data_IF_373920128621
#
_entry.id   IF_373920128621
#
_cell.length_a   1.000
_cell.length_b   1.000
_cell.length_c   1.000
_cell.angle_alpha   90.00
_cell.angle_beta   90.00
_cell.angle_gamma   90.00
#
_symmetry.space_group_name_H-M   'P 1'
#
loop_
_entity.id
_entity.type
_entity.pdbx_description
1 polymer ?
#
# COMPACT_ATOMS: atom_id res chain seq x y z
N UNK A 1 -24.83 15.21 -49.10
CA UNK A 1 -23.34 15.82 -48.58
C UNK A 1 -22.77 14.47 -47.51
N UNK A 2 -21.75 15.14 -47.44
CA UNK A 2 -20.55 13.95 -47.09
C UNK A 2 -20.75 13.38 -45.59
N UNK A 3 -20.00 12.01 -45.50
CA UNK A 3 -20.03 11.99 -44.03
C UNK A 3 -18.45 12.07 -43.65
N UNK A 4 -18.25 12.33 -42.40
CA UNK A 4 -17.04 12.01 -41.56
C UNK A 4 -15.81 12.37 -41.76
N UNK A 5 -15.48 13.72 -40.99
CA UNK A 5 -13.85 13.89 -40.49
C UNK A 5 -13.49 13.71 -38.93
N UNK A 6 -14.14 12.59 -38.42
CA UNK A 6 -13.64 12.66 -36.87
C UNK A 6 -11.30 11.98 -36.98
N UNK A 7 -10.98 13.26 -36.65
CA UNK A 7 -9.32 13.90 -37.16
C UNK A 7 -8.95 12.39 -36.06
N UNK A 8 -8.36 11.26 -36.56
CA UNK A 8 -7.42 10.48 -35.63
C UNK A 8 -6.55 11.59 -35.47
N UNK A 9 -5.78 10.93 -33.72
CA UNK A 9 -5.06 11.79 -33.56
C UNK A 9 -3.77 11.04 -34.09
N UNK A 10 -2.92 12.10 -34.59
CA UNK A 10 -1.85 11.99 -35.06
C UNK A 10 -0.74 11.10 -34.54
N UNK A 11 -0.96 10.08 -34.73
CA UNK A 11 0.50 9.04 -34.16
C UNK A 11 1.95 9.53 -34.61
N UNK A 12 2.60 10.88 -34.30
CA UNK A 12 3.49 11.10 -34.42
C UNK A 12 4.42 10.82 -33.51
N UNK A 13 5.94 10.70 -34.04
CA UNK A 13 7.39 9.71 -33.03
C UNK A 13 7.07 10.43 -31.75
N UNK A 14 6.66 11.46 -31.47
CA UNK A 14 6.47 12.56 -30.56
C UNK A 14 5.25 12.37 -29.35
N UNK A 15 4.23 11.62 -30.33
CA UNK A 15 3.14 11.37 -29.30
C UNK A 15 3.51 9.92 -28.46
N UNK A 16 4.12 8.95 -29.41
CA UNK A 16 4.74 7.72 -29.11
C UNK A 16 5.95 7.66 -27.97
N UNK A 17 6.68 8.96 -27.79
CA UNK A 17 7.64 9.23 -26.88
C UNK A 17 6.77 9.71 -25.56
N UNK A 18 5.81 11.01 -25.37
CA UNK A 18 5.11 11.29 -24.51
C UNK A 18 4.27 9.84 -23.86
N UNK A 19 3.85 9.21 -24.37
CA UNK A 19 3.05 8.03 -24.32
C UNK A 19 4.00 6.97 -23.25
N UNK A 20 5.41 6.61 -24.01
CA UNK A 20 6.13 6.05 -23.03
C UNK A 20 6.32 6.34 -21.91
N UNK A 21 6.82 8.08 -21.62
CA UNK A 21 6.65 8.40 -20.09
C UNK A 21 6.56 8.42 -19.22
N UNK A 22 4.70 8.69 -19.95
CA UNK A 22 3.80 8.58 -18.80
C UNK A 22 3.67 7.40 -18.19
N UNK A 23 3.53 6.10 -19.28
CA UNK A 23 3.45 4.84 -19.35
C UNK A 23 4.30 4.36 -18.03
N UNK A 24 5.61 4.84 -18.30
CA UNK A 24 6.67 4.72 -17.17
C UNK A 24 6.56 5.01 -15.93
N UNK A 25 6.00 6.38 -15.94
CA UNK A 25 5.39 7.23 -14.92
C UNK A 25 4.60 6.81 -13.71
N UNK A 26 3.25 6.25 -14.42
CA UNK A 26 2.03 5.96 -13.98
C UNK A 26 2.37 4.55 -13.87
N UNK A 27 3.14 3.57 -14.12
CA UNK A 27 3.81 2.33 -13.75
C UNK A 27 4.47 2.33 -12.48
N UNK A 28 5.58 2.84 -12.29
CA UNK A 28 6.08 4.06 -11.37
C UNK A 28 5.73 4.17 -10.04
N UNK A 29 4.53 5.31 -9.93
CA UNK A 29 3.35 5.64 -9.42
C UNK A 29 2.91 4.50 -8.90
N UNK A 30 2.31 3.95 -9.29
CA UNK A 30 1.34 2.97 -9.01
C UNK A 30 2.11 1.57 -7.76
N UNK A 31 3.32 1.26 -8.35
CA UNK A 31 4.70 0.36 -7.49
C UNK A 31 4.80 1.11 -6.36
N UNK A 32 5.17 2.34 -6.26
CA UNK A 32 5.59 2.90 -4.99
C UNK A 32 3.93 2.76 -4.08
N UNK A 33 3.16 3.38 -4.65
CA UNK A 33 1.30 2.62 -3.91
C UNK A 33 1.84 1.80 -3.01
N UNK A 34 1.79 0.91 -3.80
CA UNK A 34 1.80 -0.64 -3.03
C UNK A 34 2.76 -1.09 -2.58
N UNK A 35 4.30 -0.55 -2.65
CA UNK A 35 5.15 -0.68 -1.97
C UNK A 35 5.76 -0.35 -0.60
N UNK A 36 4.44 0.76 -0.20
CA UNK A 36 4.45 0.94 1.16
C UNK A 36 4.77 0.32 2.26
N UNK A 37 4.13 -1.03 2.25
CA UNK A 37 4.26 -1.65 3.18
C UNK A 37 5.88 -2.32 3.58
N UNK A 38 6.52 -2.98 2.50
CA UNK A 38 7.64 -3.54 2.02
C UNK A 38 8.36 -2.24 2.44
N UNK A 39 8.72 -1.26 1.51
CA UNK A 39 9.80 0.02 2.27
C UNK A 39 9.93 0.39 3.28
N UNK A 40 8.51 0.77 4.13
CA UNK A 40 8.46 1.31 5.73
C UNK A 40 9.42 -0.01 6.17
N UNK A 41 8.71 -1.35 6.21
CA UNK A 41 9.60 -2.36 6.68
C UNK A 41 11.16 -2.50 6.42
N UNK A 42 11.78 -2.15 5.46
CA UNK A 42 13.24 -2.44 5.35
C UNK A 42 13.47 -1.03 5.83
N UNK A 43 12.68 0.42 5.86
CA UNK A 43 13.40 1.33 6.81
C UNK A 43 13.73 0.94 8.34
N UNK A 44 12.50 0.09 8.63
CA UNK A 44 12.58 0.49 10.42
C UNK A 44 13.78 -0.46 10.82
N UNK A 45 13.35 -1.83 10.06
CA UNK A 45 14.60 -2.77 9.72
C UNK A 45 16.36 -2.01 9.99
N UNK A 46 16.62 -1.46 8.99
CA UNK A 46 17.74 -0.46 8.57
C UNK A 46 17.70 0.01 9.87
N UNK A 47 17.05 1.52 10.24
CA UNK A 47 16.52 2.25 11.49
C UNK A 47 17.43 1.69 12.69
N UNK A 48 17.28 -0.19 12.93
CA UNK A 48 17.57 -0.59 14.23
C UNK A 48 16.68 -0.52 14.96
N UNK A 49 15.21 -0.42 14.61
CA UNK A 49 14.03 -0.89 15.22
C UNK A 49 14.21 -2.01 16.17
N UNK A 50 13.85 -2.27 17.51
CA UNK A 50 13.39 -3.19 17.86
C UNK A 50 12.16 -4.04 17.70
N UNK A 51 11.76 -5.12 17.99
CA UNK A 51 10.22 -5.43 17.09
C UNK A 51 9.08 -4.65 18.13
N UNK A 52 9.20 -4.09 19.30
CA UNK A 52 8.20 -3.80 19.83
C UNK A 52 8.62 -1.97 19.42
N UNK A 53 8.93 -1.91 18.64
CA UNK A 53 9.29 -0.41 18.58
C UNK A 53 9.22 -0.59 16.98
N UNK A 54 9.29 -1.13 16.45
CA UNK A 54 8.83 -1.42 15.01
C UNK A 54 7.15 -1.93 14.80
N UNK A 55 6.91 -2.67 15.58
CA UNK A 55 5.88 -2.74 15.44
C UNK A 55 5.01 -1.27 15.90
N UNK A 56 5.03 -0.79 16.75
CA UNK A 56 4.28 0.54 17.19
C UNK A 56 4.49 2.15 16.20
N UNK A 57 6.08 1.74 16.14
CA UNK A 57 5.80 3.05 14.77
C UNK A 57 5.11 2.58 13.84
N UNK A 58 5.42 1.36 13.00
CA UNK A 58 5.07 0.84 11.68
C UNK A 58 2.89 1.20 11.77
N UNK A 59 2.61 0.74 13.21
CA UNK A 59 0.95 0.86 13.42
C UNK A 59 0.88 2.25 13.51
N UNK A 60 1.70 3.24 13.97
CA UNK A 60 1.67 4.37 14.09
C UNK A 60 1.13 5.15 12.76
N UNK A 61 2.31 4.74 11.86
CA UNK A 61 2.46 5.35 10.58
C UNK A 61 1.39 4.82 9.83
N UNK A 62 0.89 3.72 9.68
CA UNK A 62 0.03 3.10 8.33
C UNK A 62 -1.54 3.76 9.04
N UNK A 63 -1.73 4.16 10.00
CA UNK A 63 -2.71 4.74 11.22
C UNK A 63 -2.80 5.93 10.51
N UNK A 64 -1.77 6.80 10.50
CA UNK A 64 -1.56 8.25 9.77
C UNK A 64 -2.11 8.51 8.46
N UNK A 65 -1.22 7.43 7.75
CA UNK A 65 -0.89 7.58 6.15
C UNK A 65 -2.83 6.74 5.86
N UNK A 66 -3.78 5.89 6.19
CA UNK A 66 -4.90 5.10 5.87
C UNK A 66 -5.75 6.52 6.48
N UNK A 67 -5.54 6.78 7.91
CA UNK A 67 -7.02 7.95 8.21
C UNK A 67 -6.62 9.59 7.55
N UNK A 68 -5.20 9.67 6.59
CA UNK A 68 -5.36 10.72 5.88
C UNK A 68 -6.38 10.25 4.64
N UNK A 69 -6.12 9.52 4.03
CA UNK A 69 -6.48 8.89 2.61
C UNK A 69 -8.66 8.92 3.10
N UNK A 70 -8.90 8.76 4.51
CA UNK A 70 -10.69 8.18 4.74
C UNK A 70 -11.39 9.60 3.93
N UNK A 71 -10.99 11.23 4.27
CA UNK A 71 -11.85 12.26 3.70
C UNK A 71 -11.53 12.61 1.69
N UNK A 72 -11.11 11.32 1.62
CA UNK A 72 -10.63 11.32 0.15
C UNK A 72 -11.86 10.02 0.13
N UNK A 73 -12.04 9.02 0.37
CA UNK A 73 -13.04 8.21 0.25
C UNK A 73 -14.32 8.48 0.55
N UNK A 74 -14.55 9.67 1.43
CA UNK A 74 -15.85 10.06 1.68
C UNK A 74 -15.83 11.11 0.51
N UNK A 75 -15.21 11.78 0.19
CA UNK A 75 -14.90 12.66 -1.16
C UNK A 75 -15.76 12.04 -2.65
N UNK A 76 -14.94 10.38 -2.54
CA UNK A 76 -15.13 9.85 -3.63
C UNK A 76 -16.85 9.37 -4.03
N UNK A 77 -17.42 9.10 -2.68
CA UNK A 77 -18.30 8.38 -2.06
C UNK A 77 -18.29 7.04 -1.55
N UNK A 78 -17.06 6.35 -1.82
CA UNK A 78 -17.26 5.41 -1.78
C UNK A 78 -17.32 4.42 -0.26
N UNK A 79 -17.91 5.38 0.79
CA UNK A 79 -18.42 4.96 2.24
C UNK A 79 -19.74 5.16 1.66
N UNK A 80 -20.40 3.51 2.29
CA UNK A 80 -22.04 3.40 1.74
C UNK A 80 -22.47 2.69 3.62
N UNK A 81 -23.59 2.96 4.10
CA UNK A 81 -24.08 2.43 5.04
C UNK A 81 -23.77 0.62 5.88
N UNK A 82 -23.44 0.12 4.56
CA UNK A 82 -23.18 -1.36 4.80
C UNK A 82 -21.58 -1.40 4.87
N UNK A 83 -20.74 -0.55 4.59
CA UNK A 83 -19.56 -0.78 4.71
C UNK A 83 -19.22 0.42 6.19
N UNK A 84 -19.78 1.32 6.19
CA UNK A 84 -19.56 1.88 7.73
C UNK A 84 -19.81 0.73 8.64
N UNK A 85 -20.76 -0.01 8.68
CA UNK A 85 -21.17 -1.43 9.81
C UNK A 85 -19.91 -2.03 9.92
N UNK A 86 -19.66 -2.73 8.33
CA UNK A 86 -18.40 -3.83 8.28
C UNK A 86 -17.53 -3.15 9.22
N UNK A 87 -17.11 -1.76 8.74
CA UNK A 87 -16.30 -0.75 9.72
C UNK A 87 -16.12 -0.87 11.19
N UNK A 88 -16.97 -0.90 11.85
CA UNK A 88 -17.79 -1.07 12.60
C UNK A 88 -17.61 -2.08 13.74
N UNK A 89 -17.55 -3.30 12.93
CA UNK A 89 -17.18 -4.58 13.63
C UNK A 89 -15.77 -4.66 13.68
N UNK A 90 -15.30 -4.65 12.08
CA UNK A 90 -13.51 -4.49 12.13
C UNK A 90 -13.46 -4.00 13.88
N UNK A 91 -13.74 -2.73 13.63
CA UNK A 91 -12.82 -1.78 14.83
C UNK A 91 -13.43 -2.94 16.10
N UNK A 92 -14.23 -3.25 16.66
CA UNK A 92 -14.23 -4.03 17.89
C UNK A 92 -13.27 -5.49 17.57
N UNK A 93 -13.21 -6.06 16.59
CA UNK A 93 -11.75 -7.35 16.20
C UNK A 93 -10.46 -6.34 16.33
N UNK A 94 -10.37 -5.35 16.20
CA UNK A 94 -8.91 -4.95 16.21
C UNK A 94 -8.11 -5.09 17.96
N UNK A 95 -8.90 -4.95 18.86
CA UNK A 95 -8.92 -4.50 20.09
C UNK A 95 -8.39 -6.23 20.58
N UNK A 96 -8.52 -7.56 20.06
CA UNK A 96 -8.65 -8.56 20.35
C UNK A 96 -7.39 -9.22 19.63
N UNK A 97 -7.58 -8.15 18.03
CA UNK A 97 -6.08 -8.45 17.54
C UNK A 97 -4.78 -8.39 18.08
N UNK A 98 -5.16 -7.06 18.41
CA UNK A 98 -4.10 -6.29 18.54
C UNK A 98 -3.09 -6.96 20.34
N UNK A 99 -4.08 -7.67 20.47
CA UNK A 99 -3.72 -7.61 22.06
C UNK A 99 -3.31 -9.47 21.69
N UNK A 100 -3.61 -10.25 20.50
CA UNK A 100 -3.11 -11.33 20.24
C UNK A 100 -1.59 -11.18 19.41
N UNK A 101 -1.92 -10.02 18.69
CA UNK A 101 -0.45 -10.07 18.29
C UNK A 101 0.68 -9.28 18.75
N UNK A 102 0.00 -8.55 20.29
CA UNK A 102 1.36 -8.30 20.87
C UNK A 102 1.62 -9.58 21.85
N UNK A 103 0.77 -10.11 22.43
CA UNK A 103 1.29 -11.64 23.07
C UNK A 103 2.35 -12.58 22.22
N UNK A 104 1.98 -12.66 20.93
CA UNK A 104 2.83 -13.45 20.02
C UNK A 104 4.16 -12.72 19.61
N UNK A 105 4.27 -11.15 19.26
CA UNK A 105 5.20 -10.81 19.60
C UNK A 105 6.35 -10.42 20.69
N UNK A 106 6.05 -11.06 21.68
CA UNK A 106 6.54 -10.99 22.70
C UNK A 106 7.04 -12.27 22.83
N UNK A 107 6.70 -13.66 22.83
CA UNK A 107 7.05 -14.84 22.34
C UNK A 107 8.27 -15.20 21.27
N UNK A 108 8.01 -14.28 20.40
CA UNK A 108 9.11 -14.32 19.27
C UNK A 108 10.55 -13.54 19.64
N UNK A 109 11.46 -14.12 19.07
CA UNK A 109 12.91 -13.08 19.43
C UNK A 109 13.16 -12.36 18.57
N UNK A 110 14.36 -11.15 18.47
CA UNK A 110 14.48 -10.11 17.81
C UNK A 110 15.11 -11.02 16.04
N UNK A 111 15.90 -11.85 16.37
CA UNK A 111 16.32 -12.53 15.03
C UNK A 111 15.01 -12.91 14.24
N UNK A 112 14.03 -13.85 14.25
CA UNK A 112 13.20 -14.50 14.16
C UNK A 112 12.36 -13.46 13.64
N UNK A 113 11.85 -12.52 14.10
CA UNK A 113 11.38 -11.19 13.78
C UNK A 113 11.74 -10.86 12.65
N UNK A 114 13.13 -10.06 12.59
CA UNK A 114 14.07 -9.64 11.32
C UNK A 114 13.07 -10.61 10.07
N UNK A 115 14.15 -12.10 10.43
CA UNK A 115 14.04 -12.59 9.25
C UNK A 115 12.55 -13.20 8.80
N UNK A 116 11.30 -13.00 9.40
CA UNK A 116 9.96 -13.12 9.18
C UNK A 116 9.60 -11.84 8.27
N UNK A 117 9.83 -10.67 8.85
CA UNK A 117 9.93 -9.11 8.24
C UNK A 117 10.29 -9.29 6.84
N UNK A 118 11.93 -10.14 6.73
CA UNK A 118 12.31 -9.67 5.90
C UNK A 118 11.75 -11.12 4.43
N UNK A 119 11.68 -12.23 4.91
CA UNK A 119 10.74 -12.93 4.15
C UNK A 119 9.41 -11.74 3.73
N UNK A 120 8.62 -11.61 4.53
CA UNK A 120 7.54 -11.27 3.86
C UNK A 120 7.77 -10.22 3.22
N UNK A 121 8.48 -9.40 3.15
CA UNK A 121 8.87 -8.13 2.86
C UNK A 121 9.63 -8.48 0.88
N UNK A 122 10.31 -9.47 0.94
CA UNK A 122 10.61 -10.06 -0.43
C UNK A 122 9.70 -10.64 -1.25
N UNK A 123 9.26 -11.54 -0.47
CA UNK A 123 7.56 -12.05 -1.06
C UNK A 123 6.63 -10.87 -1.74
N UNK A 124 6.52 -9.90 -0.85
CA UNK A 124 5.72 -8.95 -1.13
C UNK A 124 6.15 -8.14 -2.55
N UNK A 125 7.77 -7.79 -2.70
CA UNK A 125 8.57 -7.60 -3.47
C UNK A 125 7.84 -8.20 -5.04
N UNK A 126 8.05 -9.76 -4.92
CA UNK A 126 8.15 -10.26 -6.44
C UNK A 126 6.33 -10.35 -6.11
N UNK A 127 5.88 -10.39 -5.36
CA UNK A 127 4.61 -9.95 -5.77
C UNK A 127 4.18 -9.30 -6.90
N UNK A 128 4.65 -7.78 -6.46
CA UNK A 128 4.47 -6.76 -7.16
C UNK A 128 5.08 -6.76 -8.86
N UNK A 129 5.77 -7.85 -9.01
CA UNK A 129 6.94 -7.85 -10.16
C UNK A 129 6.57 -8.52 -11.05
N UNK A 130 5.65 -9.66 -10.03
CA UNK A 130 5.01 -10.92 -11.13
C UNK A 130 3.64 -10.42 -11.16
N UNK A 131 2.69 -9.89 -10.40
CA UNK A 131 1.01 -9.56 -10.61
C UNK A 131 1.08 -7.96 -11.12
N UNK A 132 2.05 -7.12 -11.34
CA UNK A 132 1.80 -5.78 -11.16
C UNK A 132 2.44 -5.67 -13.02
#
# INVERSE_FOLDING_TARGET
AAPGTGEAPGTGRGARLKARTYGVLGGFTTMVANAGGPVMSLYLLSAGFRKLGFLGTSAWFFLIVNTSKVPFSVGLGLIDGPSLLLDAVLVLLVVPGALLGRALAHRINQVLFERLVLAATVAGGVQLLLLG
#
